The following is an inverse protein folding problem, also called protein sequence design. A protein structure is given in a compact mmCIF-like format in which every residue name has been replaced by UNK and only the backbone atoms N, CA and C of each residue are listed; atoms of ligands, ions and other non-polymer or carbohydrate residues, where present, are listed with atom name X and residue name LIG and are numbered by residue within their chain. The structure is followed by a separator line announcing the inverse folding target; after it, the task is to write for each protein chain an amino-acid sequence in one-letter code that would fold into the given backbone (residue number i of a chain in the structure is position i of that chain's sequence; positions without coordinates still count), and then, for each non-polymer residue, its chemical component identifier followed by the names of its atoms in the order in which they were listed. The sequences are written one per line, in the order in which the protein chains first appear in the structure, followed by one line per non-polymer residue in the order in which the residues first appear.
data_IF_040446731266
#
_entry.id   IF_040446731266
#
_cell.length_a   1.000
_cell.length_b   1.000
_cell.length_c   1.000
_cell.angle_alpha   90.00
_cell.angle_beta   90.00
_cell.angle_gamma   90.00
#
_symmetry.space_group_name_H-M   'P 1'
#
loop_
_entity.id
_entity.type
_entity.pdbx_description
1 polymer ?
#
# COMPACT_ATOMS: atom_id res chain seq x y z
N UNK A 1 4.25 -24.40 -14.85
CA UNK A 1 4.71 -24.62 -15.97
C UNK A 1 4.10 -23.81 -16.88
N UNK A 2 4.95 -24.19 -18.33
CA UNK A 2 3.91 -23.38 -19.23
C UNK A 2 2.53 -24.16 -19.69
N UNK A 3 1.73 -23.48 -20.19
CA UNK A 3 1.12 -23.51 -20.83
C UNK A 3 1.00 -24.59 -22.08
N UNK A 4 0.44 -25.87 -22.52
CA UNK A 4 0.71 -26.32 -23.79
C UNK A 4 0.41 -25.47 -25.17
N UNK A 5 1.21 -25.69 -26.04
CA UNK A 5 1.27 -24.89 -27.30
C UNK A 5 -0.83 -25.40 -27.49
N UNK A 6 -1.10 -24.52 -28.12
CA UNK A 6 -2.98 -24.20 -28.66
C UNK A 6 -3.13 -25.65 -29.67
N UNK A 7 -2.45 -26.66 -29.95
CA UNK A 7 -2.88 -27.55 -30.75
C UNK A 7 -1.93 -28.99 -30.49
N UNK A 8 -1.44 -28.91 -29.04
CA UNK A 8 -0.64 -29.94 -28.26
C UNK A 8 -1.90 -30.96 -27.32
N UNK A 9 -1.45 -31.76 -27.00
CA UNK A 9 -2.26 -32.05 -26.16
C UNK A 9 -3.00 -31.82 -24.78
N UNK A 10 -3.56 -31.51 -23.96
CA UNK A 10 -4.18 -31.35 -23.18
C UNK A 10 -3.08 -31.60 -21.54
N UNK A 11 -3.21 -30.61 -20.55
CA UNK A 11 -2.34 -31.10 -19.57
C UNK A 11 -3.51 -32.14 -18.70
N UNK A 12 -4.56 -32.02 -19.10
CA UNK A 12 -5.37 -32.61 -18.59
C UNK A 12 -5.57 -34.46 -18.36
N UNK A 13 -4.99 -34.63 -19.31
CA UNK A 13 -4.53 -36.03 -20.31
C UNK A 13 -5.79 -36.73 -20.63
N UNK A 14 -6.93 -35.79 -21.25
CA UNK A 14 -7.96 -36.38 -22.23
C UNK A 14 -7.73 -36.81 -23.51
N UNK A 15 -6.27 -36.53 -23.81
CA UNK A 15 -5.90 -37.01 -25.41
C UNK A 15 -6.65 -35.77 -26.59
N UNK A 16 -7.42 -34.73 -26.05
CA UNK A 16 -7.49 -33.48 -27.09
C UNK A 16 -6.88 -32.90 -26.77
N UNK A 17 -6.73 -31.76 -27.87
CA UNK A 17 -5.95 -31.04 -28.33
C UNK A 17 -6.26 -29.68 -27.35
N UNK A 18 -5.37 -28.87 -26.94
CA UNK A 18 -5.86 -28.01 -25.36
C UNK A 18 -6.85 -26.85 -26.11
N UNK A 19 -6.51 -26.30 -27.01
CA UNK A 19 -7.97 -25.40 -27.55
C UNK A 19 -9.20 -25.79 -27.99
N UNK A 20 -9.33 -27.38 -27.72
CA UNK A 20 -11.14 -27.81 -27.57
C UNK A 20 -10.76 -28.70 -26.35
N UNK A 21 -10.08 -28.35 -25.80
CA UNK A 21 -10.44 -28.81 -23.78
C UNK A 21 -10.29 -27.06 -23.01
N UNK A 22 -9.25 -27.05 -22.39
CA UNK A 22 -9.23 -26.21 -21.11
C UNK A 22 -8.70 -25.07 -21.19
N UNK A 23 -8.12 -24.59 -22.82
CA UNK A 23 -8.02 -23.36 -23.60
C UNK A 23 -9.12 -22.18 -23.19
N UNK A 24 -10.39 -22.64 -23.57
CA UNK A 24 -11.22 -21.71 -23.03
C UNK A 24 -11.30 -20.94 -21.37
N UNK A 25 -10.74 -22.24 -20.60
CA UNK A 25 -11.39 -21.80 -19.46
C UNK A 25 -9.89 -21.27 -18.77
N UNK A 26 -9.33 -21.36 -19.42
CA UNK A 26 -7.65 -20.46 -19.01
C UNK A 26 -7.76 -19.34 -19.60
N UNK A 27 -8.55 -19.10 -20.68
CA UNK A 27 -8.02 -18.00 -21.36
C UNK A 27 -9.58 -16.81 -20.22
N UNK A 28 -10.59 -17.60 -20.28
CA UNK A 28 -11.95 -16.82 -19.72
C UNK A 28 -11.02 -17.06 -17.75
N UNK A 29 -10.78 -17.60 -17.43
CA UNK A 29 -9.35 -17.19 -15.70
C UNK A 29 -8.84 -16.02 -16.06
N UNK A 30 -8.00 -15.95 -17.00
CA UNK A 30 -6.91 -15.16 -17.73
C UNK A 30 -7.49 -13.53 -17.42
N UNK A 31 -9.19 -13.76 -18.10
CA UNK A 31 -9.69 -12.73 -18.39
C UNK A 31 -10.28 -11.71 -17.01
N UNK A 32 -10.59 -12.98 -16.30
CA UNK A 32 -11.31 -12.95 -14.79
C UNK A 32 -10.42 -12.28 -13.87
N UNK A 33 -8.70 -12.78 -13.77
CA UNK A 33 -8.03 -11.89 -13.23
C UNK A 33 -7.26 -10.96 -13.82
N UNK A 34 -7.35 -10.23 -15.03
CA UNK A 34 -6.87 -8.93 -15.38
C UNK A 34 -8.16 -7.94 -14.96
N UNK A 35 -9.96 -8.51 -14.67
CA UNK A 35 -10.64 -7.55 -14.35
C UNK A 35 -10.55 -7.19 -12.92
N UNK A 36 -9.98 -8.11 -11.91
CA UNK A 36 -9.79 -8.35 -10.85
C UNK A 36 -8.71 -7.19 -10.62
N UNK A 37 -7.32 -7.37 -11.56
CA UNK A 37 -6.66 -6.57 -11.10
C UNK A 37 -7.00 -5.12 -11.53
N UNK A 38 -7.41 -4.89 -12.57
CA UNK A 38 -7.59 -3.31 -13.09
C UNK A 38 -8.75 -2.89 -11.93
N UNK A 39 -9.67 -3.38 -11.65
CA UNK A 39 -10.50 -3.15 -10.20
C UNK A 39 -9.96 -2.81 -9.32
N UNK A 40 -9.26 -3.51 -8.70
CA UNK A 40 -7.78 -3.22 -7.61
C UNK A 40 -7.37 -1.66 -8.32
N UNK A 41 -6.78 -1.59 -9.25
CA UNK A 41 -5.77 -0.93 -9.52
C UNK A 41 -6.80 0.85 -9.15
N UNK A 42 -8.20 0.76 -9.76
CA UNK A 42 -8.65 1.40 -10.38
C UNK A 42 -9.45 1.68 -9.11
N UNK A 43 -9.86 0.82 -8.52
CA UNK A 43 -10.14 1.22 -6.78
C UNK A 43 -8.60 2.08 -6.29
N UNK A 44 -7.81 1.74 -5.94
CA UNK A 44 -6.38 2.35 -5.33
C UNK A 44 -6.56 3.67 -5.16
N UNK A 45 -6.07 4.07 -6.76
CA UNK A 45 -6.69 5.28 -7.43
C UNK A 45 -7.33 6.09 -6.94
N UNK A 46 -8.91 6.01 -7.03
CA UNK A 46 -10.04 6.82 -6.75
C UNK A 46 -10.30 6.50 -5.35
N UNK A 47 -9.50 6.00 -3.85
CA UNK A 47 -9.65 5.94 -2.38
C UNK A 47 -8.51 7.32 -2.67
N UNK A 48 -7.02 7.16 -2.94
CA UNK A 48 -6.53 8.43 -3.00
C UNK A 48 -6.82 10.05 -3.51
N UNK A 49 -7.76 9.54 -4.95
CA UNK A 49 -8.19 11.10 -5.09
C UNK A 49 -9.12 11.15 -4.17
N UNK A 50 -10.02 10.64 -3.71
CA UNK A 50 -10.70 10.94 -2.40
C UNK A 50 -10.21 11.27 -1.24
N UNK A 51 -9.45 10.64 -0.51
CA UNK A 51 -8.94 11.19 0.94
C UNK A 51 -7.42 12.46 0.47
N UNK A 52 -7.42 13.01 -0.79
CA UNK A 52 -6.74 14.02 -1.50
C UNK A 52 -8.02 15.19 -1.92
N UNK A 53 -9.35 15.05 -1.49
CA UNK A 53 -10.56 15.71 -1.62
C UNK A 53 -10.35 17.39 -0.66
N UNK A 54 -10.34 18.67 -0.98
CA UNK A 54 -10.09 19.26 -0.11
C UNK A 54 -11.27 19.36 0.70
N UNK A 55 -12.61 18.59 0.67
CA UNK A 55 -13.20 18.45 2.14
C UNK A 55 -12.03 17.84 3.52
N UNK A 56 -11.58 17.14 3.42
CA UNK A 56 -10.55 16.92 4.09
C UNK A 56 -9.03 17.95 4.75
N UNK A 57 -9.06 18.97 4.02
CA UNK A 57 -8.10 19.54 3.96
C UNK A 57 -7.82 20.25 5.84
N UNK A 58 -8.42 20.62 6.36
CA UNK A 58 -8.25 20.81 7.86
C UNK A 58 -8.20 19.87 8.76
N UNK A 59 -8.07 18.83 8.45
CA UNK A 59 -8.34 17.17 8.87
C UNK A 59 -6.32 16.63 8.49
N UNK A 60 -6.18 16.65 7.10
CA UNK A 60 -5.09 16.41 7.13
C UNK A 60 -3.68 16.74 7.35
N UNK A 61 -3.72 18.66 7.80
CA UNK A 61 -2.39 18.97 8.25
C UNK A 61 -2.17 18.28 9.65
N UNK A 62 -3.12 18.50 10.46
CA UNK A 62 -2.95 17.29 12.22
C UNK A 62 -2.42 15.75 11.66
N UNK A 63 -3.28 15.63 11.01
CA UNK A 63 -2.92 14.15 10.72
C UNK A 63 -1.51 13.81 10.05
N UNK A 64 -0.99 14.29 9.44
CA UNK A 64 0.11 14.68 8.97
C UNK A 64 1.71 14.59 9.81
N UNK A 65 0.64 15.71 10.68
CA UNK A 65 2.04 15.88 11.82
C UNK A 65 1.95 14.75 13.05
N UNK A 66 0.94 14.20 12.64
CA UNK A 66 0.70 12.64 13.81
C UNK A 66 1.73 11.77 13.05
N UNK A 67 1.67 11.40 11.60
CA UNK A 67 1.70 10.22 10.82
C UNK A 67 3.67 10.53 11.12
N UNK A 68 3.96 11.76 10.61
CA UNK A 68 5.22 12.01 10.50
C UNK A 68 6.46 12.78 11.77
N UNK A 69 5.33 11.90 12.66
CA UNK A 69 5.86 12.73 14.27
C UNK A 69 6.51 14.37 13.64
N UNK A 70 5.62 14.71 13.97
CA UNK A 70 5.83 16.18 13.91
C UNK A 70 6.62 17.16 12.48
N UNK A 71 7.03 15.95 11.93
CA UNK A 71 8.18 16.57 10.31
C UNK A 71 7.36 17.22 9.17
N UNK A 72 6.11 17.43 9.52
CA UNK A 72 5.22 17.83 8.38
C UNK A 72 3.77 18.81 8.93
N UNK A 73 3.54 19.51 8.51
CA UNK A 73 2.25 20.19 8.88
C UNK A 73 0.75 20.58 7.75
N UNK A 74 0.37 21.52 8.05
CA UNK A 74 -0.78 21.95 6.82
C UNK A 74 0.01 22.33 5.65
N UNK A 75 1.10 23.89 6.19
CA UNK A 75 1.75 24.08 4.99
C UNK A 75 2.72 23.58 5.28
N UNK A 76 3.29 22.57 5.10
CA UNK A 76 4.43 21.59 4.05
C UNK A 76 4.33 20.38 3.87
N UNK A 77 3.14 19.60 3.84
CA UNK A 77 2.36 18.58 3.42
C UNK A 77 3.14 18.74 1.90
N UNK A 78 2.40 19.92 1.51
CA UNK A 78 3.10 19.53 -0.62
C UNK A 78 4.32 19.56 -0.57
N UNK A 79 5.34 19.48 0.76
CA UNK A 79 6.47 19.33 0.06
C UNK A 79 7.01 18.08 0.19
N UNK A 80 5.81 16.87 0.45
CA UNK A 80 6.27 15.56 0.47
C UNK A 80 6.57 15.04 -0.90
N UNK A 81 7.68 13.99 -0.84
CA UNK A 81 7.71 13.62 -1.68
C UNK A 81 6.75 12.44 -2.30
N UNK A 82 6.25 11.92 -3.09
CA UNK A 82 5.12 10.93 -3.95
C UNK A 82 5.06 9.70 -2.78
N UNK A 83 6.34 9.11 -2.56
CA UNK A 83 6.24 8.42 -1.80
C UNK A 83 6.08 8.03 -0.20
N UNK A 84 6.20 9.42 -0.04
CA UNK A 84 5.69 10.00 1.10
C UNK A 84 3.82 10.53 1.75
N UNK A 85 3.78 11.35 0.82
CA UNK A 85 2.58 11.38 0.23
C UNK A 85 1.44 9.91 0.10
N UNK A 86 2.06 9.39 -0.96
CA UNK A 86 1.62 7.89 -1.15
C UNK A 86 1.07 7.09 0.30
N UNK A 87 1.90 7.16 1.03
CA UNK A 87 2.21 5.57 2.27
C UNK A 87 1.12 6.47 3.52
N UNK A 88 1.49 8.16 3.49
CA UNK A 88 0.53 8.99 4.45
C UNK A 88 -1.16 9.09 3.95
N UNK A 89 -1.55 8.87 2.72
CA UNK A 89 -2.90 8.14 2.13
C UNK A 89 -3.40 7.39 2.10
N UNK A 90 -2.81 6.34 2.66
CA UNK A 90 -2.97 4.93 2.64
C UNK A 90 -3.52 4.66 4.07
N UNK A 91 -2.53 5.51 4.61
CA UNK A 91 -2.22 5.29 6.91
C UNK A 91 -3.88 6.31 6.72
N UNK A 92 -3.98 7.41 6.46
CA UNK A 92 -4.77 8.66 6.56
C UNK A 92 -6.53 8.01 5.60
N UNK A 93 -6.42 7.69 4.92
CA UNK A 93 -7.48 6.92 4.67
C UNK A 93 -8.38 5.62 5.04
N UNK A 94 -7.15 4.56 5.70
CA UNK A 94 -7.74 3.38 6.62
C UNK A 94 -7.95 3.28 7.83
N UNK A 95 -7.19 4.11 8.58
CA UNK A 95 -6.04 3.97 10.23
C UNK A 95 -6.98 5.32 10.77
N UNK A 96 -6.73 6.40 10.45
CA UNK A 96 -7.03 7.58 10.64
C UNK A 96 -8.60 7.97 10.93
N UNK A 97 -9.22 7.78 11.88
CA UNK A 97 -10.46 8.40 12.10
C UNK A 97 -10.14 9.98 12.24
N UNK A 98 -11.53 10.07 11.43
CA UNK A 98 -11.23 11.78 11.55
C UNK A 98 -12.22 12.16 12.44
N UNK A 99 -11.28 13.45 13.31
CA UNK A 99 -12.28 13.59 14.63
C UNK A 99 -13.88 14.58 14.22
N UNK A 100 -13.57 15.41 12.68
CA UNK A 100 -15.21 15.57 12.83
C UNK A 100 -16.28 15.01 12.20
N UNK A 101 -15.87 13.46 11.78
CA UNK A 101 -16.70 12.74 11.49
C UNK A 101 -17.27 11.67 12.72
N UNK A 102 -15.66 11.51 12.87
CA UNK A 102 -15.68 9.90 13.55
C UNK A 102 -15.87 8.64 13.07
N UNK A 103 -15.24 8.87 12.00
CA UNK A 103 -14.96 8.03 10.79
C UNK A 103 -13.71 8.26 9.94
N UNK A 104 -13.84 7.00 8.87
CA UNK A 104 -12.43 7.05 8.29
C UNK A 104 -12.87 7.27 7.37
N UNK A 105 -11.31 7.94 6.36
CA UNK A 105 -12.11 8.22 5.30
C UNK A 105 -12.52 7.25 4.26
N UNK A 106 -12.18 5.92 4.04
CA UNK A 106 -12.45 4.77 3.84
C UNK A 106 -13.84 4.23 3.57
N UNK A 107 -14.38 4.56 5.23
CA UNK A 107 -15.93 3.68 5.17
C UNK A 107 -16.52 5.22 4.63
N UNK A 108 -16.71 6.52 4.69
CA UNK A 108 -17.05 7.88 4.04
C UNK A 108 -17.04 7.09 2.93
N UNK A 109 -16.04 6.95 2.01
CA UNK A 109 -15.82 6.79 0.36
C UNK A 109 -16.74 5.46 -0.09
N UNK A 110 -17.25 4.30 0.84
CA UNK A 110 -17.76 3.41 0.90
C UNK A 110 -19.07 3.38 1.05
N UNK A 111 -19.60 4.43 1.94
CA UNK A 111 -21.06 5.38 1.98
C UNK A 111 -21.61 5.87 0.48
N UNK A 112 -20.17 6.71 0.29
CA UNK A 112 -20.96 7.72 -1.08
C UNK A 112 -20.74 7.11 -2.21
N UNK A 113 -19.67 6.26 -2.41
CA UNK A 113 -19.15 5.76 -3.98
C UNK A 113 -19.94 4.55 -3.73
N UNK A 114 -20.44 4.00 -2.87
CA UNK A 114 -20.36 2.25 -2.98
C UNK A 114 -21.31 1.74 -4.29
N UNK A 115 -22.51 2.57 -4.22
CA UNK A 115 -22.92 1.84 -5.55
C UNK A 115 -22.96 2.38 -6.99
N UNK A 116 -22.10 3.29 -6.86
CA UNK A 116 -21.49 3.77 -8.19
C UNK A 116 -20.17 2.19 -8.28
N UNK A 117 -19.93 2.00 -7.84
CA UNK A 117 -18.58 0.80 -7.86
C UNK A 117 -19.09 -0.23 -9.16
N UNK A 118 -18.29 -0.57 -9.43
CA UNK A 118 -18.54 -2.17 -9.96
C UNK A 118 -18.58 -3.30 -8.71
N UNK A 119 -18.77 -4.60 -9.24
CA UNK A 119 -19.18 -5.57 -8.19
C UNK A 119 -17.40 -5.87 -7.47
N UNK A 120 -16.40 -5.93 -8.44
CA UNK A 120 -15.38 -6.50 -7.92
C UNK A 120 -15.03 -5.32 -7.76
N UNK A 121 -15.17 -4.41 -7.13
CA UNK A 121 -14.96 -3.04 -6.90
C UNK A 121 -15.32 -2.62 -5.68
N UNK A 122 -16.90 -3.01 -5.49
CA UNK A 122 -17.21 -3.43 -4.30
C UNK A 122 -17.19 -4.90 -2.95
N UNK A 123 -16.87 -5.33 -3.68
CA UNK A 123 -16.29 -6.73 -2.87
C UNK A 123 -14.66 -6.24 -2.59
N UNK A 124 -14.16 -5.58 -3.47
CA UNK A 124 -12.26 -5.30 -2.68
C UNK A 124 -12.56 -4.12 -1.75
N UNK A 125 -13.44 -3.43 -1.68
CA UNK A 125 -13.11 -1.92 -1.28
C UNK A 125 -14.13 -2.71 0.20
N UNK A 126 -15.35 -3.83 0.32
CA UNK A 126 -15.15 -4.65 1.64
C UNK A 126 -14.16 -4.88 2.37
N UNK A 127 -14.11 -5.88 1.71
CA UNK A 127 -12.36 -6.82 2.20
C UNK A 127 -11.38 -5.87 2.58
N UNK A 128 -10.86 -4.51 2.09
CA UNK A 128 -10.04 -3.67 2.23
C UNK A 128 -10.62 -2.77 3.03
N UNK A 129 -11.34 -2.18 3.40
CA UNK A 129 -12.00 -1.23 4.48
C UNK A 129 -12.11 -2.04 6.11
N UNK A 130 -12.68 -3.26 6.04
CA UNK A 130 -12.93 -4.17 6.91
C UNK A 130 -11.35 -4.81 7.66
N UNK A 131 -10.24 -4.67 6.42
CA UNK A 131 -9.27 -5.68 6.59
C UNK A 131 -8.49 -4.96 7.99
N UNK A 132 -6.67 -5.69 7.80
CA UNK A 132 -6.29 -5.30 9.15
C UNK A 132 -5.62 -3.89 8.99
N UNK A 133 -5.20 -2.96 9.92
CA UNK A 133 -4.37 -1.97 10.03
C UNK A 133 -3.25 -2.05 9.03
N UNK A 134 -2.56 -0.94 8.68
CA UNK A 134 -1.05 -0.62 8.41
C UNK A 134 -0.04 -1.23 9.13
N UNK A 135 0.71 -2.25 8.98
CA UNK A 135 1.68 -3.54 9.69
C UNK A 135 3.14 -3.26 9.81
N UNK A 136 3.54 -3.90 10.36
CA UNK A 136 5.20 -4.30 10.48
C UNK A 136 4.93 -5.84 9.68
N UNK A 137 5.83 -6.05 9.22
CA UNK A 137 6.23 -7.70 8.62
C UNK A 137 7.46 -7.75 8.31
N UNK A 138 8.19 -9.02 9.30
CA UNK A 138 9.34 -9.32 8.92
C UNK A 138 9.87 -9.80 7.71
N UNK A 139 10.59 -9.81 6.77
CA UNK A 139 11.08 -10.42 5.55
C UNK A 139 12.20 -11.91 5.86
N UNK A 140 10.96 -12.68 5.98
CA UNK A 140 11.55 -13.78 6.44
C UNK A 140 12.33 -14.61 4.83
N UNK A 141 11.91 -14.29 3.23
CA UNK A 141 12.17 -14.66 2.68
C UNK A 141 11.77 -13.83 1.36
N UNK A 142 11.81 -14.78 -0.12
CA UNK A 142 11.12 -14.36 -1.25
C UNK A 142 11.23 -15.89 -2.28
N UNK A 143 10.36 -15.44 -3.03
CA UNK A 143 10.31 -16.62 -3.95
C UNK A 143 9.46 -16.01 -5.36
N UNK A 144 10.88 -15.44 -6.21
CA UNK A 144 9.90 -14.59 -7.59
C UNK A 144 10.12 -13.49 -7.12
N UNK A 145 8.47 -12.66 -7.00
CA UNK A 145 8.17 -11.83 -7.34
C UNK A 145 6.95 -11.96 -6.05
N UNK A 146 7.11 -13.02 -4.97
CA UNK A 146 6.50 -13.19 -3.83
C UNK A 146 7.23 -13.09 -2.25
N UNK A 147 7.17 -12.30 -1.85
CA UNK A 147 7.27 -12.31 -0.31
C UNK A 147 6.94 -13.23 0.69
N UNK A 148 7.72 -13.36 1.59
CA UNK A 148 7.40 -14.27 2.51
C UNK A 148 7.66 -13.23 3.81
N UNK A 149 6.53 -13.18 4.23
CA UNK A 149 5.86 -11.48 5.38
C UNK A 149 5.63 -12.87 6.66
N UNK A 150 6.32 -12.43 7.61
CA UNK A 150 5.84 -12.39 9.14
C UNK A 150 5.29 -11.16 10.21
N UNK A 151 3.66 -11.31 10.12
CA UNK A 151 3.61 -10.29 10.42
C UNK A 151 4.15 -9.78 12.43
N UNK A 152 4.68 -9.00 12.54
CA UNK A 152 5.15 -8.31 13.44
C UNK A 152 5.00 -8.81 14.92
N UNK A 153 3.48 -8.86 15.17
CA UNK A 153 3.18 -8.60 16.60
C UNK A 153 2.62 -10.72 17.21
N UNK A 154 1.66 -10.63 15.42
CA UNK A 154 0.76 -12.12 15.94
C UNK A 154 1.62 -13.21 15.25
N UNK A 155 2.85 -12.87 14.87
CA UNK A 155 3.61 -14.42 14.15
C UNK A 155 3.15 -14.41 12.88
N UNK A 156 2.08 -14.53 12.38
CA UNK A 156 1.13 -14.88 11.56
C UNK A 156 1.96 -14.54 10.27
N UNK A 157 2.33 -15.99 9.43
CA UNK A 157 3.06 -15.93 8.20
C UNK A 157 1.88 -16.05 7.12
N UNK A 158 2.21 -14.90 6.24
CA UNK A 158 1.34 -14.14 4.82
C UNK A 158 2.89 -14.06 3.59
N UNK A 159 1.79 -14.12 2.22
CA UNK A 159 2.62 -14.52 0.97
C UNK A 159 2.37 -13.30 0.33
N UNK A 160 2.95 -11.91 0.15
CA UNK A 160 2.38 -10.84 -0.87
C UNK A 160 2.92 -10.82 -2.19
N UNK A 161 2.37 -11.03 -3.20
CA UNK A 161 2.99 -10.23 -4.74
C UNK A 161 3.42 -8.89 -4.26
N UNK A 162 4.81 -9.11 -4.93
CA UNK A 162 5.03 -7.33 -4.90
C UNK A 162 5.57 -7.42 -7.08
N UNK A 163 4.45 -6.98 -7.91
CA UNK A 163 5.18 -7.07 -8.95
C UNK A 163 6.66 -6.52 -9.03
N UNK A 164 7.16 -5.48 -8.31
CA UNK A 164 8.47 -4.69 -8.11
C UNK A 164 9.83 -6.24 -7.59
N UNK A 165 9.37 -6.87 -7.46
CA UNK A 165 10.33 -7.55 -6.03
C UNK A 165 10.28 -7.60 -4.60
N UNK A 166 11.49 -7.77 -4.02
CA UNK A 166 11.39 -7.67 -3.01
C UNK A 166 12.90 -6.00 -2.68
N UNK A 167 12.94 -5.71 -4.07
CA UNK A 167 14.11 -4.36 -3.77
C UNK A 167 15.33 -4.47 -3.40
N UNK A 168 15.45 -3.42 -2.40
CA UNK A 168 16.82 -3.62 -1.93
C UNK A 168 16.86 -3.63 -0.35
N UNK A 169 15.28 -4.54 0.13
CA UNK A 169 15.30 -4.73 1.43
C UNK A 169 16.28 -6.10 2.33
N UNK A 170 16.81 -5.85 3.00
CA UNK A 170 17.44 -7.47 3.40
C UNK A 170 16.54 -8.31 4.17
N UNK A 171 16.83 -9.26 4.07
CA UNK A 171 16.13 -10.42 5.37
C UNK A 171 16.38 -9.91 6.15
N UNK A 172 15.29 -10.20 7.05
CA UNK A 172 15.10 -9.53 8.25
C UNK A 172 14.75 -8.17 8.59
N UNK A 173 14.02 -7.52 7.80
CA UNK A 173 14.12 -5.93 7.59
C UNK A 173 12.29 -5.94 7.96
N UNK A 174 11.81 -4.90 8.43
CA UNK A 174 10.36 -4.92 8.84
C UNK A 174 9.86 -4.02 7.84
N UNK A 175 9.09 -4.48 6.87
CA UNK A 175 8.24 -4.22 5.57
C UNK A 175 7.00 -3.34 6.40
N UNK A 176 6.92 -1.73 6.23
CA UNK A 176 5.81 -1.48 6.38
C UNK A 176 4.93 -1.17 5.70
N UNK A 177 3.27 -1.69 5.32
CA UNK A 177 2.48 -1.73 4.62
C UNK A 177 1.14 -1.93 4.90
N UNK A 178 0.44 -2.53 4.09
CA UNK A 178 -0.97 -3.17 4.08
C UNK A 178 -1.04 -3.75 3.10
N UNK A 179 -0.99 -5.26 3.50
CA UNK A 179 -1.08 -6.30 3.04
C UNK A 179 -3.05 -6.31 2.44
N UNK A 180 -3.11 -6.29 1.12
CA UNK A 180 -4.42 -6.06 0.74
C UNK A 180 -4.88 -7.71 -0.30
N UNK A 181 -6.02 -8.19 -0.17
CA UNK A 181 -6.42 -9.47 -0.63
C UNK A 181 -6.99 -8.89 -2.25
N UNK A 182 -6.34 -9.09 -3.38
CA UNK A 182 -6.99 -9.24 -4.35
C UNK A 182 -6.95 -10.70 -5.30
N UNK A 183 -7.81 -11.16 -4.97
CA UNK A 183 -8.57 -12.72 -5.87
C UNK A 183 -7.84 -13.38 -4.66
N UNK A 184 -7.51 -14.53 -5.16
CA UNK A 184 -6.35 -15.90 -4.72
C UNK A 184 -4.91 -15.49 -3.94
N UNK A 185 -4.57 -13.65 -4.01
CA UNK A 185 -3.14 -13.11 -3.65
C UNK A 185 -3.57 -12.10 -2.99
N UNK A 186 -2.46 -11.97 -2.14
CA UNK A 186 -2.01 -10.97 -1.63
C UNK A 186 -1.28 -9.75 -2.10
N UNK A 187 -1.68 -8.45 -2.17
CA UNK A 187 -0.62 -7.27 -2.74
C UNK A 187 -0.50 -6.57 -1.53
N UNK A 188 0.25 -5.11 -1.48
CA UNK A 188 0.27 -3.97 -0.93
C UNK A 188 -0.36 -3.17 -1.36
N UNK A 189 -1.32 -2.35 -0.83
CA UNK A 189 -2.45 -1.18 -1.30
C UNK A 189 -1.75 -0.09 -1.44
N UNK A 190 -0.47 0.34 -1.12
CA UNK A 190 0.64 1.63 -1.28
C UNK A 190 1.86 1.14 -1.50
N UNK A 191 2.97 1.83 -1.85
CA UNK A 191 4.46 1.79 -2.05
C UNK A 191 4.62 1.69 -0.53
N UNK A 192 5.02 0.24 0.13
CA UNK A 192 5.59 -0.05 1.30
C UNK A 192 6.81 -0.20 1.44
N UNK A 193 7.24 1.01 2.95
CA UNK A 193 8.84 1.34 3.07
C UNK A 193 9.50 0.21 3.83
N UNK A 194 10.35 0.13 4.30
CA UNK A 194 11.17 -1.08 5.49
C UNK A 194 12.26 -0.15 6.36
N UNK A 195 12.50 -0.84 7.59
CA UNK A 195 13.17 -0.53 8.54
C UNK A 195 13.89 -1.63 8.00
N UNK A 196 15.73 -1.68 8.25
CA UNK A 196 16.89 -2.36 8.19
C UNK A 196 16.46 -3.13 9.40
N UNK A 197 17.07 -4.74 9.37
CA UNK A 197 17.16 -5.19 10.68
C UNK A 197 18.09 -4.70 11.94
N UNK A 198 19.05 -3.36 11.55
CA UNK A 198 20.20 -3.39 12.45
C UNK A 198 19.47 -1.78 13.06
N UNK A 199 18.88 -1.34 12.54
CA UNK A 199 17.66 -0.55 13.02
C UNK A 199 16.21 -0.94 13.63
N UNK A 200 16.25 -2.24 14.38
CA UNK A 200 14.95 -2.63 14.89
C UNK A 200 14.61 -2.80 15.98
N UNK A 201 16.46 -2.68 16.96
CA UNK A 201 15.82 -2.54 18.37
C UNK A 201 15.11 -1.39 18.85
N UNK A 202 13.93 -2.26 20.06
CA UNK A 202 13.77 -1.28 20.67
C UNK A 202 12.32 -1.37 20.25
N UNK A 203 12.31 -1.80 18.64
CA UNK A 203 10.76 -1.84 18.11
C UNK A 203 9.90 -2.60 18.54
N UNK A 204 10.18 -3.66 19.03
CA UNK A 204 9.49 -4.57 19.65
C UNK A 204 8.54 -4.14 20.78
N UNK A 205 9.59 -4.05 21.97
CA UNK A 205 9.33 -3.50 22.92
C UNK A 205 8.21 -2.53 22.86
N UNK A 206 8.57 -1.60 22.34
CA UNK A 206 7.69 -0.32 22.01
C UNK A 206 6.59 -0.70 21.56
N UNK A 207 6.24 -1.27 20.57
CA UNK A 207 5.09 -1.85 19.98
C UNK A 207 4.21 -2.94 21.05
N UNK A 208 4.81 -3.91 21.68
CA UNK A 208 3.92 -4.55 22.74
C UNK A 208 3.28 -3.90 23.94
N UNK A 209 4.57 -3.15 24.03
CA UNK A 209 4.04 -1.89 25.46
C UNK A 209 2.73 -0.96 25.07
N UNK A 210 2.59 -0.52 23.71
CA UNK A 210 1.75 0.03 23.64
C UNK A 210 0.43 -0.48 23.17
N UNK A 211 0.55 -2.48 22.43
CA UNK A 211 -0.72 -2.66 22.20
C UNK A 211 -1.15 -3.41 23.36
N UNK A 212 -0.28 -3.81 24.15
CA UNK A 212 -0.86 -4.62 25.41
C UNK A 212 -1.50 -5.60 25.25
N UNK A 213 -2.64 -5.89 25.78
CA UNK A 213 -3.27 -7.19 25.64
C UNK A 213 -4.47 -7.28 24.27
N UNK A 214 -3.75 -5.94 23.32
CA UNK A 214 -5.06 -5.48 22.36
C UNK A 214 -4.42 -6.03 21.00
N UNK A 215 -3.23 -7.06 20.86
CA UNK A 215 -2.28 -7.27 19.93
C UNK A 215 -3.40 -7.71 18.42
N UNK A 216 -4.14 -8.47 18.88
CA UNK A 216 -4.95 -8.92 17.53
C UNK A 216 -6.73 -8.23 17.44
N UNK A 217 -6.57 -7.07 18.04
CA UNK A 217 -7.88 -6.16 17.97
C UNK A 217 -7.46 -4.82 17.05
N UNK A 218 -7.68 -4.32 16.01
CA UNK A 218 -7.40 -3.87 14.82
C UNK A 218 -7.50 -2.27 15.22
N UNK A 219 -8.52 -1.82 16.14
CA UNK A 219 -8.62 -0.71 16.45
C UNK A 219 -7.75 0.07 17.54
N UNK A 220 -7.09 -0.62 18.39
CA UNK A 220 -6.48 -0.75 18.97
C UNK A 220 -4.83 -0.92 18.00
N UNK A 221 -4.67 -1.86 16.76
CA UNK A 221 -3.35 -1.39 16.23
C UNK A 221 -3.66 -0.30 15.86
N UNK A 222 -4.72 0.25 14.70
CA UNK A 222 -4.81 1.74 14.29
C UNK A 222 -4.19 2.82 14.89
N UNK A 223 -4.49 2.42 16.37
CA UNK A 223 -4.46 3.51 17.52
C UNK A 223 -2.77 3.73 17.73
N UNK A 224 -1.71 2.67 17.31
CA UNK A 224 -0.43 2.79 17.25
C UNK A 224 0.41 2.60 16.18
N UNK A 225 -0.31 1.96 15.11
CA UNK A 225 0.78 1.61 13.98
C UNK A 225 1.67 3.18 13.68
N UNK A 226 1.23 4.20 13.93
CA UNK A 226 2.17 5.57 13.62
C UNK A 226 3.76 5.35 14.55
N UNK A 227 3.44 4.56 15.16
CA UNK A 227 4.80 4.21 16.11
C UNK A 227 6.08 3.40 15.11
N UNK A 228 5.48 2.45 14.15
CA UNK A 228 6.70 1.68 13.38
C UNK A 228 7.34 3.09 12.38
N UNK A 229 6.71 4.31 11.90
CA UNK A 229 6.63 5.04 11.39
C UNK A 229 7.88 5.90 12.32
N UNK A 230 7.66 6.30 13.24
CA UNK A 230 8.17 7.37 14.01
C UNK A 230 9.18 7.08 14.81
N UNK A 231 9.24 5.24 14.84
CA UNK A 231 10.83 4.54 15.41
C UNK A 231 11.66 4.69 13.95
N UNK A 232 11.76 4.93 12.81
CA UNK A 232 11.78 4.49 11.33
C UNK A 232 12.55 6.40 10.87
N UNK A 233 11.52 7.33 11.56
CA UNK A 233 12.20 8.52 11.73
C UNK A 233 13.12 8.74 12.73
N UNK A 234 13.25 8.51 13.81
CA UNK A 234 14.14 8.56 15.14
C UNK A 234 15.55 7.68 14.66
N UNK A 235 15.24 6.15 14.14
CA UNK A 235 16.29 5.61 13.82
C UNK A 235 16.84 6.39 12.65
N UNK A 236 16.55 7.24 11.50
CA UNK A 236 17.36 7.99 10.95
C UNK A 236 18.08 9.14 11.04
N UNK A 237 17.43 9.70 12.11
CA UNK A 237 18.01 11.07 12.46
C UNK A 237 18.64 10.46 13.75
N UNK A 238 19.04 9.33 13.94
CA UNK A 238 20.44 8.53 14.92
C UNK A 238 21.69 8.45 13.83
N UNK A 239 21.42 7.49 12.78
CA UNK A 239 21.88 7.60 11.83
C UNK A 239 22.31 8.89 10.76
N UNK A 240 21.93 9.98 11.33
CA UNK A 240 22.78 11.21 10.67
C UNK A 240 21.74 11.50 8.90
N UNK A 241 20.86 10.34 9.00
CA UNK A 241 20.43 10.48 7.57
C UNK A 241 19.23 11.66 7.47
N UNK A 242 18.44 12.29 6.56
CA UNK A 242 17.51 13.28 6.61
C UNK A 242 16.01 12.17 6.61
N UNK A 243 15.45 12.57 8.30
CA UNK A 243 14.28 11.79 8.31
C UNK A 243 13.28 11.74 7.33
N UNK A 244 13.33 12.78 6.82
CA UNK A 244 11.97 13.33 5.49
C UNK A 244 12.52 14.16 4.36
N UNK A 245 12.25 13.70 3.30
CA UNK A 245 12.41 14.55 2.26
C UNK A 245 12.74 15.81 1.90
N UNK A 246 11.94 16.32 2.31
CA UNK A 246 11.81 18.14 2.79
C UNK A 246 13.01 18.80 3.41
N UNK A 247 13.60 17.60 4.49
CA UNK A 247 15.20 17.81 4.84
C UNK A 247 16.32 17.79 4.22
N UNK A 248 16.20 16.82 3.25
CA UNK A 248 17.32 16.50 2.34
C UNK A 248 17.61 17.36 1.51
N UNK A 249 19.05 17.96 2.07
CA UNK A 249 20.14 19.47 1.60
C UNK A 249 19.96 18.75 -0.28
N UNK A 250 20.14 17.58 -0.79
CA UNK A 250 19.95 17.26 -2.33
C UNK A 250 19.27 16.98 -2.72
N UNK A 251 18.36 16.91 -2.14
CA UNK A 251 16.34 16.64 -2.81
C UNK A 251 16.06 18.52 -2.69
N UNK A 252 16.87 19.09 -2.06
CA UNK A 252 16.26 20.57 -2.02
C UNK A 252 16.64 21.63 -3.25
N UNK A 253 17.92 20.77 -4.19
CA UNK A 253 18.55 21.42 -4.95
C UNK A 253 17.72 20.80 -6.86
N UNK A 254 16.68 19.97 -6.50
CA UNK A 254 16.96 19.47 -7.78
C UNK A 254 15.18 19.73 -8.51
N UNK A 255 14.66 20.93 -7.69
CA UNK A 255 13.19 21.92 -7.72
C UNK A 255 11.96 20.96 -7.83
N UNK A 256 11.54 20.71 -6.59
CA UNK A 256 10.50 19.65 -6.14
C UNK A 256 9.53 20.58 -6.64
N UNK A 257 8.84 19.77 -8.20
CA UNK A 257 7.51 20.13 -8.60
C UNK A 257 6.17 19.92 -6.86
N UNK A 258 6.01 21.34 -6.84
CA UNK A 258 5.24 21.15 -5.99
C UNK A 258 3.72 20.99 -6.39
N UNK A 259 3.09 19.20 -6.02
CA UNK A 259 2.19 19.12 -6.35
C UNK A 259 0.97 20.34 -5.67
N UNK A 260 -0.28 21.05 -6.29
CA UNK A 260 -0.68 21.60 -5.22
C UNK A 260 -1.80 20.25 -5.23
N UNK A 261 -2.03 19.63 -4.18
CA UNK A 261 -3.44 19.66 -3.54
C UNK A 261 -4.58 19.80 -3.84
N UNK A 262 -5.36 18.33 -4.63
CA UNK A 262 -6.72 18.70 -5.37
C UNK A 262 -6.47 19.49 -7.15
N UNK A 263 -5.01 19.04 -7.23
CA UNK A 263 -4.68 18.92 -9.35
C UNK A 263 -5.39 17.62 -9.93
N UNK A 264 -6.76 17.37 -10.19
CA UNK A 264 -7.21 16.44 -10.81
C UNK A 264 -6.29 16.19 -12.11
N UNK A 265 -5.89 14.14 -11.61
CA UNK A 265 -5.37 13.98 -12.38
C UNK A 265 -6.28 13.43 -14.05
N UNK A 266 -5.55 14.02 -15.19
CA UNK A 266 -6.64 13.41 -16.27
C UNK A 266 -6.52 12.02 -16.70
N UNK A 267 -6.60 10.94 -16.50
CA UNK A 267 -6.84 9.52 -16.90
C UNK A 267 -7.40 9.48 -18.67
N UNK A 268 -6.35 9.81 -19.44
CA UNK A 268 -6.75 9.29 -20.76
C UNK A 268 -6.69 7.49 -21.11
N UNK A 269 -7.74 7.49 -21.87
CA UNK A 269 -7.92 5.86 -21.95
C UNK A 269 -7.12 5.28 -22.54
N UNK A 270 -6.68 3.77 -22.61
CA UNK A 270 -6.16 2.33 -22.95
C UNK A 270 -4.90 2.05 -23.48
N UNK A 271 -4.64 3.38 -24.33
CA UNK A 271 -3.42 3.68 -25.16
C UNK A 271 -2.82 4.90 -25.29
N UNK A 272 -3.38 5.75 -23.88
CA UNK A 272 -2.80 7.03 -23.91
C UNK A 272 -1.34 6.70 -22.57
N UNK A 273 0.03 7.35 -22.15
CA UNK A 273 0.64 7.72 -21.24
C UNK A 273 -0.18 8.75 -20.61
N UNK A 274 -0.59 8.50 -19.26
CA UNK A 274 -0.64 9.46 -18.62
C UNK A 274 0.25 10.26 -18.24
N UNK A 275 -0.20 11.77 -19.03
CA UNK A 275 0.60 13.18 -18.26
C UNK A 275 0.19 13.04 -17.20
N UNK A 276 1.28 13.72 -16.02
CA UNK A 276 0.99 13.64 -14.58
C UNK A 276 0.03 13.09 -13.49
N UNK A 277 -0.51 11.66 -13.91
CA UNK A 277 -0.62 10.69 -13.21
C UNK A 277 0.97 10.44 -12.61
N UNK A 278 1.24 10.05 -11.42
CA UNK A 278 2.53 9.33 -10.60
C UNK A 278 2.52 8.17 -12.10
N UNK A 279 3.39 7.73 -12.88
CA UNK A 279 3.75 6.83 -13.31
C UNK A 279 3.75 6.08 -12.15
N UNK A 280 3.42 4.87 -12.52
CA UNK A 280 3.74 3.74 -11.53
C UNK A 280 5.29 3.44 -12.02
N UNK A 281 5.91 4.48 -12.06
CA UNK A 281 7.66 4.63 -11.37
C UNK A 281 7.67 2.52 -10.62
N UNK A 282 8.46 1.62 -11.01
CA UNK A 282 8.79 0.31 -10.48
C UNK A 282 9.11 0.80 -9.12
N UNK A 283 8.41 1.43 -8.01
CA UNK A 283 8.64 1.99 -7.00
C UNK A 283 9.83 0.98 -6.07
N UNK A 284 11.19 0.78 -6.17
CA UNK A 284 11.75 0.04 -5.19
C UNK A 284 11.69 0.37 -4.05
N UNK A 285 11.18 -0.53 -3.34
CA UNK A 285 11.14 0.24 -1.41
C UNK A 285 12.44 0.81 -1.22
N UNK A 286 12.05 1.63 -0.47
CA UNK A 286 13.64 2.78 -0.24
C UNK A 286 12.95 2.46 1.64
N UNK A 287 14.31 2.90 2.62
CA UNK A 287 14.03 2.49 3.51
C UNK A 287 13.26 4.19 3.87
N UNK A 288 12.71 4.27 4.85
CA UNK A 288 11.87 5.44 5.22
C UNK A 288 12.96 6.60 5.36
#
# INVERSE_FOLDING_TARGET
MDRPGRNEPCYCGSGKKYKQCHMVADLAADREGRAWADAARDLRLAIFEFADDARFEDEAGPAAARYWNEYYSAETLPLMSPGEAERFLDWFAFDYTLPSAGERVVDIYRKEQGENLSLQQRELLAQWADGAPLGGYELTGYERQTLRLKEFLSGEMIDVFEPGGHGNAPLGSIILGRPVRVQDQYEFFSLPAYIPPEEIADLHNTLTAAAGDGATDNEALRRHNVLYIHHALEQAKLAGRPPVTRLDPHHAAEGVQQRHRHQRVRIKGPAGQTENAPQLVQAHRKAI
#
